data_IF_682779443405
#
_entry.id   IF_682779443405
#
_cell.length_a   1.000
_cell.length_b   1.000
_cell.length_c   1.000
_cell.angle_alpha   90.00
_cell.angle_beta   90.00
_cell.angle_gamma   90.00
#
_symmetry.space_group_name_H-M   'P 1'
#
loop_
_entity.id
_entity.type
_entity.pdbx_description
1 polymer ?
#
# COMPACT_ATOMS: atom_id res chain seq x y z
N UNK A 1 -42.58 40.89 31.21
CA UNK A 1 -41.69 40.92 32.33
C UNK A 1 -40.00 41.02 32.20
N UNK A 2 -39.62 42.03 31.52
CA UNK A 2 -38.54 43.38 32.26
C UNK A 2 -37.21 42.48 32.93
N UNK A 3 -36.06 42.80 32.14
CA UNK A 3 -35.41 43.87 31.96
C UNK A 3 -34.71 44.12 33.47
N UNK A 4 -33.31 44.00 33.48
CA UNK A 4 -32.52 44.72 34.19
C UNK A 4 -31.39 44.06 33.79
N UNK A 5 -29.89 44.22 34.02
CA UNK A 5 -29.20 45.68 33.36
C UNK A 5 -28.89 46.67 35.03
N UNK A 6 -27.75 46.62 35.33
CA UNK A 6 -26.64 47.88 35.51
C UNK A 6 -25.48 47.24 35.82
N UNK A 7 -23.99 47.49 35.16
CA UNK A 7 -23.10 48.71 35.23
C UNK A 7 -22.91 49.09 36.45
N UNK A 8 -21.88 49.27 36.49
CA UNK A 8 -20.78 50.48 36.85
C UNK A 8 -19.13 49.66 37.15
N UNK A 9 -18.36 50.44 36.12
CA UNK A 9 -17.97 51.79 36.06
C UNK A 9 -16.68 52.54 36.63
N UNK A 10 -16.13 52.62 35.52
CA UNK A 10 -14.55 53.98 36.22
C UNK A 10 -13.62 53.41 36.51
N UNK A 11 -12.41 53.51 35.88
CA UNK A 11 -11.96 54.52 34.52
C UNK A 11 -10.70 54.75 35.09
N UNK A 12 -9.46 54.72 33.92
CA UNK A 12 -8.90 55.43 33.49
C UNK A 12 -7.85 56.12 34.40
N UNK A 13 -6.14 56.34 33.91
CA UNK A 13 -5.22 56.82 32.36
C UNK A 13 -4.06 56.69 33.27
N UNK A 14 -3.10 56.04 32.09
CA UNK A 14 -2.52 57.46 31.30
C UNK A 14 -1.24 56.95 30.75
N UNK A 15 -0.87 57.19 29.51
CA UNK A 15 0.37 57.22 28.77
C UNK A 15 1.06 58.35 28.86
N UNK A 16 1.63 58.64 28.01
CA UNK A 16 3.11 57.73 26.98
C UNK A 16 4.56 58.61 26.79
N UNK A 17 5.64 58.17 26.17
CA UNK A 17 6.87 59.00 25.86
C UNK A 17 7.38 57.70 25.55
N UNK A 18 8.14 57.77 23.80
CA UNK A 18 8.63 58.35 23.06
C UNK A 18 9.59 59.04 23.16
N UNK A 19 11.20 58.74 22.74
CA UNK A 19 11.96 59.05 21.72
C UNK A 19 12.50 58.18 20.65
N UNK A 20 12.84 59.21 19.89
CA UNK A 20 12.80 58.75 18.33
C UNK A 20 14.13 58.66 17.50
N UNK A 21 14.46 58.41 16.47
CA UNK A 21 15.73 58.51 15.97
C UNK A 21 16.62 59.57 15.14
N UNK A 22 18.14 59.30 14.95
CA UNK A 22 18.22 59.80 13.47
C UNK A 22 20.32 59.64 13.54
N UNK A 23 20.24 59.76 11.82
CA UNK A 23 21.81 59.75 11.58
C UNK A 23 22.44 57.87 11.06
N UNK A 24 22.41 58.05 9.98
CA UNK A 24 23.00 58.21 8.75
C UNK A 24 24.33 58.73 8.62
N UNK A 25 24.88 58.07 8.24
CA UNK A 25 26.12 58.60 6.80
C UNK A 25 26.98 56.97 6.28
N UNK A 26 26.47 57.20 4.82
CA UNK A 26 26.48 57.89 4.30
C UNK A 26 28.46 57.54 3.52
N UNK A 27 28.81 56.91 2.36
CA UNK A 27 29.68 56.93 1.26
C UNK A 27 30.86 56.36 1.90
N UNK A 28 31.22 55.48 0.92
CA UNK A 28 31.82 54.86 -0.58
C UNK A 28 32.89 55.15 -0.56
N UNK A 29 33.21 54.70 -2.15
CA UNK A 29 34.44 54.77 -3.24
C UNK A 29 35.70 53.52 -2.94
N UNK A 30 35.33 52.39 -3.81
CA UNK A 30 36.01 52.55 -5.21
C UNK A 30 37.69 51.61 -5.03
N UNK A 31 37.84 50.31 -5.59
CA UNK A 31 37.79 50.92 -6.86
C UNK A 31 38.31 49.06 -7.53
N UNK A 32 37.75 48.49 -8.85
CA UNK A 32 38.67 48.00 -9.92
C UNK A 32 38.24 46.38 -10.52
N UNK A 33 38.29 45.98 -11.64
CA UNK A 33 37.20 46.32 -12.76
C UNK A 33 37.13 44.98 -13.30
N UNK A 34 36.24 45.40 -14.73
CA UNK A 34 36.63 44.90 -16.07
C UNK A 34 34.81 44.65 -16.66
N UNK A 35 33.90 45.86 -16.76
CA UNK A 35 33.94 46.36 -18.16
C UNK A 35 33.58 45.25 -19.15
N UNK A 36 33.30 44.77 -19.96
CA UNK A 36 31.33 45.14 -20.22
C UNK A 36 30.78 44.42 -21.52
N UNK A 37 30.02 44.07 -22.02
CA UNK A 37 29.22 44.89 -22.76
C UNK A 37 27.77 44.92 -23.06
N UNK A 38 27.08 46.19 -23.22
CA UNK A 38 25.64 46.32 -23.62
C UNK A 38 24.89 45.58 -24.67
N UNK A 39 23.64 45.39 -24.70
CA UNK A 39 22.64 46.46 -25.00
C UNK A 39 21.40 46.56 -24.66
N UNK A 40 20.33 47.48 -23.92
CA UNK A 40 18.93 47.21 -24.38
C UNK A 40 18.78 48.67 -25.03
N UNK A 41 17.63 48.47 -25.71
CA UNK A 41 16.22 49.19 -24.81
C UNK A 41 15.08 49.10 -25.89
N UNK A 42 14.07 48.84 -25.08
CA UNK A 42 12.66 48.66 -25.17
C UNK A 42 12.03 49.56 -25.77
N UNK A 43 10.16 49.49 -25.86
CA UNK A 43 9.05 49.11 -25.91
C UNK A 43 8.12 49.40 -27.19
N UNK A 44 7.05 47.94 -27.35
CA UNK A 44 5.86 48.57 -27.55
C UNK A 44 4.37 47.98 -28.21
N UNK A 45 3.64 47.73 -27.16
CA UNK A 45 1.89 47.10 -27.89
C UNK A 45 1.73 45.85 -28.58
N UNK A 46 0.65 45.41 -27.15
CA UNK A 46 0.10 44.69 -28.28
C UNK A 46 -1.10 45.02 -29.13
N UNK A 47 -1.86 44.60 -30.20
CA UNK A 47 -3.04 44.57 -31.10
C UNK A 47 -3.22 42.66 -31.63
N UNK A 48 -4.22 42.32 -31.20
CA UNK A 48 -5.00 41.10 -31.66
C UNK A 48 -5.98 41.04 -33.04
N UNK A 49 -5.45 40.85 -34.14
CA UNK A 49 -6.24 40.28 -35.33
C UNK A 49 -5.35 39.65 -36.68
N UNK A 50 -5.36 38.44 -36.64
CA UNK A 50 -5.23 37.88 -38.07
C UNK A 50 -5.42 36.10 -37.81
N UNK A 51 -6.39 35.95 -37.80
CA UNK A 51 -6.96 34.20 -38.34
C UNK A 51 -6.50 34.14 -39.72
N UNK A 52 -5.59 33.42 -40.11
CA UNK A 52 -4.89 32.99 -41.51
C UNK A 52 -4.95 31.46 -41.19
N UNK A 53 -6.19 30.79 -41.73
CA UNK A 53 -6.04 29.42 -41.77
C UNK A 53 -4.10 29.03 -42.20
N UNK A 54 -3.93 27.14 -41.41
CA UNK A 54 -3.16 26.63 -41.61
C UNK A 54 -3.75 25.44 -41.79
N UNK A 55 -3.78 24.61 -42.74
CA UNK A 55 -4.02 23.19 -43.00
C UNK A 55 -4.05 22.23 -41.54
N UNK A 56 -5.15 21.41 -41.41
CA UNK A 56 -5.04 20.13 -40.77
C UNK A 56 -3.94 18.99 -41.48
N UNK A 57 -2.80 19.07 -41.20
CA UNK A 57 -1.93 17.93 -41.16
C UNK A 57 -2.28 16.80 -40.30
N UNK A 58 -3.02 15.78 -41.43
CA UNK A 58 -2.95 14.63 -40.65
C UNK A 58 -2.04 13.85 -39.36
N UNK A 59 -2.25 13.22 -38.26
CA UNK A 59 -1.51 12.70 -37.20
C UNK A 59 -0.63 11.72 -37.85
N UNK A 60 0.87 11.93 -37.89
CA UNK A 60 1.56 10.73 -38.19
C UNK A 60 1.11 9.87 -37.50
N UNK A 61 1.08 8.15 -37.74
CA UNK A 61 0.78 7.07 -36.75
C UNK A 61 2.11 6.98 -36.20
N UNK A 62 1.75 7.01 -35.01
CA UNK A 62 3.28 6.49 -33.33
C UNK A 62 3.45 5.03 -33.77
N UNK A 63 4.38 5.28 -34.55
CA UNK A 63 5.19 3.44 -34.30
C UNK A 63 5.36 2.66 -33.05
N UNK A 64 4.42 2.27 -32.62
CA UNK A 64 4.09 1.20 -31.40
C UNK A 64 5.84 0.46 -31.19
N UNK A 65 6.93 0.73 -31.13
CA UNK A 65 7.77 -0.10 -30.64
C UNK A 65 7.55 -1.78 -30.22
N UNK A 66 6.71 -2.21 -30.60
CA UNK A 66 6.92 -3.59 -29.52
C UNK A 66 7.95 -4.03 -29.69
N UNK A 67 8.09 -4.13 -28.49
CA UNK A 67 9.34 -4.95 -28.07
C UNK A 67 8.92 -5.79 -27.64
N UNK A 68 9.28 -6.52 -28.73
CA UNK A 68 9.54 -8.14 -28.60
C UNK A 68 10.60 -8.86 -28.19
N UNK A 69 10.49 -9.04 -26.57
CA UNK A 69 11.63 -10.09 -26.26
C UNK A 69 11.82 -11.25 -26.72
N UNK A 70 12.11 -11.32 -27.87
CA UNK A 70 12.66 -12.53 -28.14
C UNK A 70 13.33 -13.59 -27.04
N UNK A 71 12.98 -13.89 -25.93
CA UNK A 71 13.45 -14.85 -25.53
C UNK A 71 14.46 -16.10 -26.49
N UNK A 72 15.62 -15.97 -26.89
CA UNK A 72 16.34 -16.76 -27.64
C UNK A 72 16.92 -17.50 -26.39
N UNK A 73 16.77 -18.99 -25.70
CA UNK A 73 16.89 -20.23 -24.83
C UNK A 73 18.22 -20.51 -25.84
N UNK A 74 18.87 -19.48 -25.09
CA UNK A 74 20.30 -20.34 -25.33
C UNK A 74 20.46 -21.53 -24.70
N UNK A 75 21.30 -22.25 -25.70
CA UNK A 75 21.32 -23.73 -25.38
C UNK A 75 22.69 -24.08 -24.63
N UNK A 76 22.84 -23.13 -24.17
CA UNK A 76 24.41 -22.86 -23.26
C UNK A 76 24.45 -23.03 -21.83
N UNK A 77 23.76 -23.25 -21.43
CA UNK A 77 23.64 -23.85 -19.95
C UNK A 77 23.38 -25.06 -19.89
N UNK A 78 22.44 -25.56 -20.67
CA UNK A 78 22.81 -27.02 -20.84
C UNK A 78 24.37 -28.06 -21.58
N UNK A 79 25.12 -27.30 -22.42
CA UNK A 79 26.11 -28.07 -22.33
C UNK A 79 27.18 -27.63 -21.83
N UNK A 80 26.78 -26.64 -21.00
CA UNK A 80 28.19 -26.34 -19.83
C UNK A 80 27.22 -27.66 -18.25
N UNK A 81 26.22 -27.62 -18.37
CA UNK A 81 26.09 -28.49 -17.42
C UNK A 81 26.33 -30.09 -17.72
N UNK A 82 26.35 -30.60 -18.90
CA UNK A 82 26.98 -31.60 -19.49
C UNK A 82 28.23 -31.60 -19.37
N UNK A 83 29.36 -30.57 -19.81
CA UNK A 83 30.50 -30.43 -19.44
C UNK A 83 30.74 -30.51 -17.85
N UNK A 84 30.12 -30.00 -16.92
CA UNK A 84 30.44 -30.42 -15.47
C UNK A 84 30.13 -31.68 -14.72
N UNK A 85 28.95 -32.04 -15.32
CA UNK A 85 28.62 -33.38 -15.12
C UNK A 85 29.88 -34.42 -15.89
N UNK A 86 30.46 -34.17 -17.38
CA UNK A 86 31.33 -35.45 -17.26
C UNK A 86 32.68 -35.17 -16.23
N UNK A 87 33.26 -33.46 -16.18
CA UNK A 87 34.36 -33.20 -15.58
C UNK A 87 33.98 -34.20 -14.20
N UNK A 88 32.84 -33.75 -13.46
CA UNK A 88 32.59 -34.17 -11.87
C UNK A 88 32.85 -36.13 -11.96
N UNK A 89 31.81 -36.61 -12.87
CA UNK A 89 32.26 -38.07 -13.40
C UNK A 89 33.07 -38.32 -13.46
N UNK A 90 34.13 -37.84 -14.16
CA UNK A 90 35.63 -37.91 -14.59
C UNK A 90 36.65 -37.94 -13.54
N UNK A 91 36.33 -36.86 -12.19
CA UNK A 91 37.08 -36.86 -11.61
C UNK A 91 36.77 -37.89 -9.90
N UNK A 92 35.29 -38.29 -10.37
CA UNK A 92 34.83 -39.61 -9.45
C UNK A 92 35.44 -41.04 -9.67
N UNK A 93 35.47 -41.07 -11.05
CA UNK A 93 36.36 -42.08 -11.53
C UNK A 93 38.16 -42.13 -11.40
N UNK A 94 38.63 -41.29 -11.35
CA UNK A 94 39.85 -41.09 -11.14
C UNK A 94 40.28 -41.62 -9.70
N UNK A 95 39.39 -40.88 -8.90
CA UNK A 95 39.57 -40.61 -7.41
C UNK A 95 40.44 -41.38 -6.58
N UNK A 96 41.18 -42.63 -7.23
CA UNK A 96 41.90 -43.30 -6.41
C UNK A 96 43.49 -43.11 -7.18
N UNK A 97 43.23 -42.32 -8.03
CA UNK A 97 45.00 -41.80 -8.96
C UNK A 97 45.14 -40.47 -8.50
N UNK A 98 44.09 -39.72 -8.03
CA UNK A 98 44.59 -38.50 -7.40
C UNK A 98 44.16 -38.23 -6.25
N UNK A 99 44.05 -38.70 -5.52
CA UNK A 99 44.71 -39.15 -3.82
C UNK A 99 45.23 -38.02 -3.13
N UNK A 100 46.72 -38.93 -3.42
CA UNK A 100 47.91 -38.39 -3.21
C UNK A 100 48.07 -37.02 -3.60
N UNK A 101 47.31 -35.94 -4.70
CA UNK A 101 47.82 -34.96 -5.11
C UNK A 101 46.67 -33.86 -4.31
N UNK A 102 45.36 -34.37 -4.27
CA UNK A 102 44.58 -33.47 -4.04
C UNK A 102 44.50 -33.74 -2.08
N UNK A 103 45.34 -32.74 -1.45
CA UNK A 103 45.34 -33.33 -0.14
C UNK A 103 43.69 -32.93 0.54
N UNK A 104 43.85 -33.75 1.67
CA UNK A 104 42.15 -33.73 2.80
C UNK A 104 42.00 -32.75 2.91
N UNK A 105 42.52 -31.54 2.91
CA UNK A 105 41.42 -30.24 2.96
C UNK A 105 41.03 -29.96 2.32
N UNK A 106 41.33 -30.23 0.84
CA UNK A 106 40.13 -29.90 0.15
C UNK A 106 38.67 -30.63 -0.07
N UNK A 107 38.85 -32.24 0.52
CA UNK A 107 37.58 -32.50 0.76
C UNK A 107 36.76 -32.33 2.02
N UNK A 108 37.13 -31.77 3.20
CA UNK A 108 36.84 -30.81 4.06
C UNK A 108 35.85 -29.52 3.65
N UNK A 109 36.71 -28.68 3.05
CA UNK A 109 36.24 -27.59 2.64
C UNK A 109 34.92 -27.86 1.14
N UNK A 110 34.89 -28.58 0.57
CA UNK A 110 33.92 -29.53 -0.08
C UNK A 110 32.70 -29.58 0.47
N UNK A 111 32.98 -30.79 1.70
CA UNK A 111 31.96 -31.56 2.56
C UNK A 111 30.93 -30.15 2.78
N UNK A 112 31.66 -28.98 3.91
CA UNK A 112 31.42 -27.91 4.30
C UNK A 112 30.23 -27.12 3.61
N UNK A 113 31.45 -26.89 2.18
CA UNK A 113 29.85 -25.78 0.97
C UNK A 113 29.17 -26.44 0.48
N UNK A 114 28.82 -28.31 0.59
CA UNK A 114 27.89 -29.14 0.09
C UNK A 114 26.93 -28.94 0.99
N UNK A 115 27.02 -29.37 2.46
CA UNK A 115 26.80 -29.24 3.88
C UNK A 115 25.89 -27.59 4.08
N UNK A 116 26.20 -26.24 3.81
CA UNK A 116 25.89 -25.08 3.42
C UNK A 116 25.13 -25.11 2.10
N UNK A 117 25.10 -25.79 1.30
CA UNK A 117 24.43 -25.62 0.02
C UNK A 117 22.93 -26.48 0.50
N UNK A 118 23.03 -27.59 1.31
CA UNK A 118 22.28 -28.19 1.41
C UNK A 118 21.41 -27.04 2.68
N UNK A 119 21.50 -26.66 3.28
CA UNK A 119 20.66 -25.82 4.51
C UNK A 119 20.36 -24.72 3.22
N UNK A 120 21.10 -24.13 2.45
CA UNK A 120 20.35 -23.56 1.50
C UNK A 120 18.90 -23.49 1.09
N UNK A 121 19.40 -24.93 0.29
CA UNK A 121 17.62 -25.86 -0.22
C UNK A 121 17.01 -26.02 0.56
N UNK A 122 17.48 -26.50 1.72
CA UNK A 122 15.97 -26.46 2.92
C UNK A 122 15.38 -25.58 3.32
N UNK A 123 15.97 -24.23 3.49
CA UNK A 123 15.65 -22.58 3.73
C UNK A 123 15.20 -22.24 2.52
N UNK A 124 15.11 -22.17 1.62
CA UNK A 124 14.42 -22.00 0.25
C UNK A 124 13.39 -23.21 -0.32
N UNK A 125 13.49 -23.92 0.25
CA UNK A 125 11.84 -25.26 0.59
C UNK A 125 10.97 -24.60 1.61
N UNK A 126 11.54 -24.38 2.86
CA UNK A 126 10.26 -23.52 3.59
C UNK A 126 9.75 -22.44 3.16
N UNK A 127 11.10 -21.29 2.76
CA UNK A 127 10.37 -20.13 2.14
C UNK A 127 9.63 -20.53 0.94
N UNK A 128 9.47 -21.02 0.14
CA UNK A 128 8.57 -21.49 -0.98
C UNK A 128 7.67 -22.49 -0.14
N UNK A 129 7.39 -23.19 0.46
CA UNK A 129 6.10 -23.65 1.61
C UNK A 129 5.11 -21.96 2.39
N UNK A 130 6.33 -21.48 3.02
CA UNK A 130 5.70 -20.35 3.49
C UNK A 130 5.00 -19.42 2.70
N UNK A 131 5.85 -18.83 1.09
CA UNK A 131 5.27 -18.37 -0.01
C UNK A 131 3.61 -19.20 -0.05
N UNK A 132 3.44 -20.34 -0.16
CA UNK A 132 2.19 -21.01 -0.94
C UNK A 132 0.99 -21.29 0.33
N UNK A 133 2.02 -20.84 1.59
CA UNK A 133 0.91 -21.06 2.57
C UNK A 133 0.21 -19.64 2.76
N UNK A 134 1.54 -18.36 2.29
CA UNK A 134 0.49 -17.04 1.81
C UNK A 134 -0.26 -16.91 0.72
N UNK A 135 -0.09 -17.58 -0.11
CA UNK A 135 -0.72 -17.38 -1.33
C UNK A 135 -2.36 -18.08 -1.02
N UNK A 136 -2.05 -19.25 -0.26
CA UNK A 136 -3.50 -19.76 0.15
C UNK A 136 -4.20 -19.35 1.02
N UNK A 137 -3.47 -18.30 1.96
CA UNK A 137 -3.92 -17.50 2.88
C UNK A 137 -4.73 -15.98 2.10
N UNK A 138 -4.25 -16.07 1.16
CA UNK A 138 -4.64 -14.95 0.26
C UNK A 138 -5.95 -15.75 -0.41
N UNK A 139 -7.12 -15.42 0.27
CA UNK A 139 -8.51 -16.00 0.39
C UNK A 139 -9.19 -15.15 -0.88
N UNK A 140 -8.54 -15.79 -2.50
CA UNK A 140 -8.77 -15.03 -3.83
C UNK A 140 -10.70 -14.34 -3.59
N UNK A 141 -10.86 -13.34 -3.58
CA UNK A 141 -12.00 -12.93 -3.33
C UNK A 141 -13.27 -13.36 -4.36
N UNK A 142 -14.14 -14.18 -3.65
CA UNK A 142 -14.83 -14.84 -4.38
C UNK A 142 -15.74 -14.18 -5.29
N UNK A 143 -15.54 -14.15 -6.68
CA UNK A 143 -16.00 -13.47 -7.44
C UNK A 143 -17.41 -13.72 -8.13
N UNK A 144 -17.61 -15.19 -7.63
CA UNK A 144 -19.16 -15.89 -8.26
C UNK A 144 -20.07 -14.91 -8.10
N UNK A 145 -20.65 -14.44 -6.73
CA UNK A 145 -21.56 -13.45 -6.19
C UNK A 145 -21.52 -12.53 -7.15
N UNK A 146 -20.18 -11.71 -7.49
CA UNK A 146 -20.47 -10.62 -8.24
C UNK A 146 -20.86 -10.81 -10.15
N UNK A 147 -20.40 -12.24 -10.32
CA UNK A 147 -20.79 -12.56 -11.40
C UNK A 147 -22.16 -12.99 -11.43
N UNK A 148 -23.03 -13.35 -10.32
CA UNK A 148 -24.45 -13.93 -10.18
C UNK A 148 -24.80 -12.80 -10.24
N UNK A 149 -24.86 -11.84 -9.58
CA UNK A 149 -25.67 -10.48 -9.65
C UNK A 149 -25.33 -9.88 -11.41
N UNK A 150 -24.19 -9.65 -12.09
CA UNK A 150 -24.08 -9.20 -13.32
C UNK A 150 -25.06 -10.13 -13.96
N UNK A 151 -25.66 -11.59 -13.92
CA UNK A 151 -25.93 -12.08 -14.79
C UNK A 151 -27.47 -12.11 -14.30
N UNK A 152 -28.13 -11.52 -12.78
CA UNK A 152 -29.14 -10.94 -12.37
C UNK A 152 -29.48 -9.77 -12.90
N UNK A 153 -28.45 -9.07 -13.30
CA UNK A 153 -28.99 -7.71 -13.58
C UNK A 153 -28.87 -7.36 -15.31
N UNK A 154 -28.19 -8.36 -15.93
CA UNK A 154 -28.47 -9.12 -16.87
C UNK A 154 -29.98 -9.07 -17.74
N UNK A 155 -30.53 -10.35 -16.98
CA UNK A 155 -31.55 -10.92 -16.89
C UNK A 155 -32.89 -9.83 -16.61
N UNK A 156 -32.70 -8.72 -15.75
CA UNK A 156 -33.37 -7.52 -15.48
C UNK A 156 -33.98 -6.78 -16.53
N UNK A 157 -32.41 -6.69 -17.37
CA UNK A 157 -32.48 -5.83 -18.22
C UNK A 157 -33.40 -6.15 -19.48
N UNK A 158 -33.23 -7.36 -19.96
CA UNK A 158 -33.52 -8.16 -20.89
C UNK A 158 -35.29 -8.36 -20.32
N UNK A 159 -35.67 -8.53 -19.44
CA UNK A 159 -37.30 -8.13 -18.82
C UNK A 159 -38.10 -7.37 -18.69
N UNK A 160 -36.78 -5.89 -18.89
CA UNK A 160 -37.29 -4.15 -19.27
C UNK A 160 -37.80 -4.50 -20.80
N UNK A 161 -36.58 -5.14 -21.91
CA UNK A 161 -36.95 -4.52 -22.84
C UNK A 161 -38.35 -5.02 -23.86
N UNK A 162 -38.25 -6.16 -22.78
CA UNK A 162 -39.97 -7.12 -23.31
C UNK A 162 -40.72 -6.26 -22.45
N UNK A 163 -40.68 -5.76 -21.70
CA UNK A 163 -42.12 -4.85 -20.58
C UNK A 163 -42.10 -3.46 -21.26
N UNK A 164 -41.45 -2.85 -22.32
CA UNK A 164 -41.13 -1.40 -23.30
C UNK A 164 -41.84 -1.97 -24.69
N UNK A 165 -41.32 -3.67 -24.78
CA UNK A 165 -42.16 -3.65 -26.32
C UNK A 165 -43.54 -3.97 -26.04
N UNK A 166 -43.88 -4.52 -25.00
CA UNK A 166 -45.22 -5.07 -24.55
C UNK A 166 -46.62 -3.80 -24.06
N UNK A 167 -45.79 -2.64 -23.64
CA UNK A 167 -45.85 -1.21 -23.71
C UNK A 167 -46.11 -0.70 -25.00
N UNK A 168 -45.19 -0.73 -25.82
CA UNK A 168 -45.61 -0.40 -27.17
C UNK A 168 -46.61 -0.99 -27.96
N UNK A 169 -47.40 -2.32 -27.49
CA UNK A 169 -47.73 -2.88 -28.17
C UNK A 169 -48.75 -2.31 -27.97
N UNK A 170 -49.27 -2.08 -26.15
CA UNK A 170 -50.75 -1.69 -25.81
C UNK A 170 -51.10 -0.48 -26.44
N UNK A 171 -50.32 0.95 -26.33
CA UNK A 171 -50.15 1.40 -27.34
C UNK A 171 -50.81 1.48 -28.32
N UNK A 172 -50.02 1.12 -29.39
CA UNK A 172 -50.98 0.55 -30.50
C UNK A 172 -52.00 0.39 -30.58
N UNK A 173 -52.39 -0.39 -29.55
CA UNK A 173 -53.90 -1.39 -30.19
C UNK A 173 -54.99 -0.16 -29.15
N UNK A 174 -54.40 0.11 -28.09
CA UNK A 174 -55.24 2.09 -27.89
C UNK A 174 -55.64 2.93 -29.04
N UNK A 175 -54.27 3.43 -29.45
CA UNK A 175 -54.23 4.07 -30.79
C UNK A 175 -55.64 3.23 -31.76
N UNK A 176 -55.61 2.21 -31.68
CA UNK A 176 -56.10 1.90 -33.12
C UNK A 176 -57.85 2.30 -32.64
N UNK A 177 -58.15 1.74 -31.10
CA UNK A 177 -59.49 1.61 -30.73
C UNK A 177 -59.86 2.70 -30.57
N UNK A 178 -59.14 3.85 -30.47
CA UNK A 178 -59.37 5.19 -30.51
C UNK A 178 -59.67 5.90 -32.02
N UNK A 179 -59.36 5.22 -33.02
CA UNK A 179 -59.12 6.02 -34.30
C UNK A 179 -60.55 5.11 -34.85
N UNK A 180 -60.62 3.84 -34.62
CA UNK A 180 -62.04 3.09 -34.83
C UNK A 180 -63.35 4.09 -33.78
N UNK A 181 -63.47 3.93 -32.90
CA UNK A 181 -64.25 5.30 -32.07
C UNK A 181 -64.73 6.47 -32.78
N UNK A 182 -63.77 7.30 -33.34
CA UNK A 182 -63.08 8.11 -34.00
C UNK A 182 -63.96 8.52 -35.67
N UNK A 183 -64.04 7.43 -36.09
CA UNK A 183 -64.77 6.91 -37.67
C UNK A 183 -66.14 6.22 -37.54
N UNK A 184 -66.56 6.46 -36.45
CA UNK A 184 -67.82 5.73 -36.27
C UNK A 184 -68.73 6.83 -36.40
N UNK A 185 -69.71 6.83 -37.29
CA UNK A 185 -70.61 7.61 -37.48
C UNK A 185 -71.75 7.72 -36.68
N UNK A 186 -71.69 9.56 -36.28
CA UNK A 186 -72.38 10.11 -35.29
C UNK A 186 -74.15 9.82 -35.54
N UNK A 187 -75.09 8.70 -36.14
CA UNK A 187 -76.51 9.28 -36.68
C UNK A 187 -77.51 8.66 -35.50
N UNK A 188 -76.88 8.28 -34.29
CA UNK A 188 -77.85 8.22 -32.95
C UNK A 188 -77.22 8.51 -31.81
N UNK A 189 -77.93 9.59 -31.03
CA UNK A 189 -77.10 10.31 -30.40
C UNK A 189 -76.73 9.08 -29.09
N UNK A 190 -74.89 9.06 -28.51
CA UNK A 190 -74.37 7.61 -28.33
C UNK A 190 -75.36 7.03 -26.73
N UNK A 191 -75.61 6.02 -27.27
CA UNK A 191 -76.70 5.12 -26.59
C UNK A 191 -75.91 5.38 -24.65
N UNK A 192 -76.73 5.19 -23.96
CA UNK A 192 -76.11 5.34 -22.49
C UNK A 192 -75.13 3.98 -22.25
N UNK A 193 -75.74 2.76 -22.95
CA UNK A 193 -74.59 2.29 -23.13
C UNK A 193 -73.50 1.79 -23.50
N UNK A 194 -73.05 2.62 -24.20
CA UNK A 194 -71.80 2.93 -25.06
C UNK A 194 -71.46 3.98 -24.18
N UNK A 195 -71.33 4.85 -23.75
CA UNK A 195 -70.86 5.81 -22.34
C UNK A 195 -70.33 5.43 -21.62
N UNK A 196 -71.21 4.24 -20.54
CA UNK A 196 -70.81 3.86 -19.67
C UNK A 196 -69.71 2.34 -20.24
N UNK A 197 -69.63 1.81 -21.43
CA UNK A 197 -68.57 0.85 -21.72
C UNK A 197 -67.07 1.96 -21.76
N UNK A 198 -67.30 2.55 -22.58
CA UNK A 198 -65.91 3.94 -22.73
C UNK A 198 -65.56 4.62 -20.97
N UNK A 199 -66.64 4.84 -20.26
CA UNK A 199 -66.49 5.07 -18.95
C UNK A 199 -64.91 3.76 -18.42
N UNK A 200 -66.11 2.77 -18.63
CA UNK A 200 -64.91 1.73 -18.02
C UNK A 200 -63.61 1.45 -18.29
N UNK A 201 -63.68 1.96 -20.34
CA UNK A 201 -62.37 1.01 -20.50
C UNK A 201 -61.44 2.75 -19.75
N UNK A 202 -61.70 3.84 -19.63
CA UNK A 202 -61.24 4.82 -19.07
C UNK A 202 -60.90 4.30 -18.05
N UNK A 203 -61.56 3.64 -17.22
CA UNK A 203 -61.22 3.19 -15.43
C UNK A 203 -59.84 2.21 -15.43
N UNK A 204 -60.07 1.32 -16.56
CA UNK A 204 -59.25 0.43 -16.93
C UNK A 204 -57.47 1.25 -17.25
N UNK A 205 -57.76 2.16 -18.08
CA UNK A 205 -56.81 3.03 -18.67
C UNK A 205 -55.84 3.56 -17.36
N UNK A 206 -56.52 3.75 -16.56
CA UNK A 206 -55.86 4.81 -15.62
C UNK A 206 -55.65 3.66 -14.36
N UNK A 207 -56.05 2.54 -13.96
CA UNK A 207 -55.59 1.66 -13.37
C UNK A 207 -54.48 0.80 -14.28
N UNK A 208 -54.27 0.45 -15.17
CA UNK A 208 -52.90 0.38 -15.83
C UNK A 208 -51.84 1.08 -15.96
N UNK A 209 -51.97 2.40 -16.27
CA UNK A 209 -51.29 3.72 -15.93
C UNK A 209 -50.73 3.63 -14.45
N UNK A 210 -51.68 3.74 -13.29
CA UNK A 210 -51.18 3.88 -12.22
C UNK A 210 -50.14 2.51 -11.29
N UNK A 211 -50.41 1.33 -12.09
CA UNK A 211 -49.53 0.21 -11.96
C UNK A 211 -48.47 0.51 -12.37
N UNK A 212 -48.23 0.48 -14.10
CA UNK A 212 -46.73 0.89 -14.47
C UNK A 212 -46.49 2.11 -13.96
N UNK A 213 -46.61 2.96 -13.62
CA UNK A 213 -46.17 4.17 -12.82
C UNK A 213 -45.54 3.73 -11.31
N UNK A 214 -46.31 2.62 -10.72
CA UNK A 214 -45.42 1.84 -9.58
C UNK A 214 -44.36 1.36 -9.97
N UNK A 215 -44.53 0.10 -10.84
CA UNK A 215 -43.57 -0.90 -11.08
C UNK A 215 -42.28 0.19 -11.96
N UNK A 216 -42.65 1.46 -12.98
CA UNK A 216 -41.38 2.20 -13.03
C UNK A 216 -40.60 2.89 -11.68
N UNK A 217 -41.98 3.67 -10.75
CA UNK A 217 -41.04 3.77 -9.40
C UNK A 217 -40.35 2.92 -8.55
N UNK A 218 -40.53 1.38 -8.69
CA UNK A 218 -40.24 0.83 -7.79
C UNK A 218 -38.88 -0.22 -8.66
N UNK A 219 -38.69 -0.29 -9.82
CA UNK A 219 -37.45 -0.35 -10.47
C UNK A 219 -36.78 0.96 -10.56
N UNK A 220 -36.83 1.93 -10.94
CA UNK A 220 -36.01 2.75 -10.01
C UNK A 220 -35.35 3.54 -8.87
N UNK A 221 -36.06 2.69 -7.78
CA UNK A 221 -35.87 2.55 -6.56
C UNK A 221 -34.71 1.37 -6.35
N UNK A 222 -34.72 -0.11 -7.02
CA UNK A 222 -34.16 -1.12 -7.01
C UNK A 222 -32.63 -0.75 -7.97
N UNK A 223 -32.65 0.06 -8.97
CA UNK A 223 -31.60 0.33 -9.51
C UNK A 223 -30.72 1.34 -8.69
N UNK A 224 -31.13 2.04 -8.03
CA UNK A 224 -30.43 2.88 -7.26
C UNK A 224 -29.72 2.32 -5.94
N UNK A 225 -30.89 1.48 -5.53
CA UNK A 225 -30.65 0.88 -4.28
C UNK A 225 -29.16 -0.54 -5.04
N UNK A 226 -29.34 -0.78 -6.32
CA UNK A 226 -27.92 -1.67 -7.11
C UNK A 226 -27.02 -0.83 -6.94
N UNK A 227 -26.95 0.72 -7.66
CA UNK A 227 -25.87 1.47 -7.98
C UNK A 227 -25.00 1.96 -6.52
N UNK A 228 -25.92 2.33 -5.45
CA UNK A 228 -25.24 2.02 -4.00
C UNK A 228 -24.74 1.02 -3.63
N UNK A 229 -25.04 0.15 -3.73
CA UNK A 229 -24.66 -1.24 -3.04
C UNK A 229 -23.02 -1.77 -4.01
N UNK A 230 -22.95 -1.46 -5.44
CA UNK A 230 -21.84 -1.45 -6.14
C UNK A 230 -20.68 -0.36 -5.78
N UNK A 231 -21.14 0.91 -5.43
CA UNK A 231 -20.11 1.84 -5.14
C UNK A 231 -19.68 1.31 -3.55
N UNK A 232 -20.44 0.69 -2.77
CA UNK A 232 -19.74 0.56 -1.69
C UNK A 232 -18.54 -0.39 -1.96
N UNK A 233 -18.84 -1.85 -2.94
CA UNK A 233 -18.60 -2.58 -3.03
C UNK A 233 -16.85 -2.23 -3.90
N UNK A 234 -16.81 -1.55 -4.72
CA UNK A 234 -16.23 -1.13 -5.10
C UNK A 234 -15.23 -0.31 -4.43
N UNK A 235 -15.43 0.63 -3.49
CA UNK A 235 -15.08 1.33 -2.52
C UNK A 235 -14.02 0.15 -1.99
N UNK A 236 -14.69 -0.36 -0.93
CA UNK A 236 -13.85 -1.65 -0.14
C UNK A 236 -13.23 -2.55 -0.72
N UNK A 237 -13.12 -2.78 -2.40
CA UNK A 237 -12.47 -3.76 -3.10
C UNK A 237 -11.05 -2.39 -2.93
N UNK A 238 -11.00 -1.46 -3.29
CA UNK A 238 -9.77 -0.65 -3.31
C UNK A 238 -9.49 -0.69 -2.23
N UNK A 239 -10.30 -0.48 -1.56
CA UNK A 239 -9.19 0.09 0.15
C UNK A 239 -8.68 -1.58 -0.02
N UNK A 240 -8.92 -2.61 0.45
CA UNK A 240 -8.04 -3.80 0.24
C UNK A 240 -6.99 -3.97 -0.72
N UNK A 241 -7.14 -3.43 -1.68
CA UNK A 241 -6.03 -3.26 -3.13
C UNK A 241 -5.01 -2.55 -2.62
N UNK A 242 -4.72 -0.80 -2.20
CA UNK A 242 -4.54 -0.10 -1.30
C UNK A 242 -3.31 -0.93 0.24
N UNK A 243 -4.25 -1.57 0.98
CA UNK A 243 -3.77 -2.26 1.99
C UNK A 243 -2.91 -3.38 1.52
N UNK A 244 -3.33 -4.00 0.36
CA UNK A 244 -2.29 -4.92 0.00
C UNK A 244 -0.87 -4.26 -1.02
N UNK A 245 -1.40 -3.14 -0.91
CA UNK A 245 0.20 -2.52 -1.85
C UNK A 245 0.90 -1.69 -0.82
N UNK A 246 0.50 -1.58 0.42
CA UNK A 246 0.76 -1.35 1.59
C UNK A 246 1.96 -2.62 2.14
N UNK A 247 1.15 -3.32 2.17
CA UNK A 247 2.01 -4.85 2.95
C UNK A 247 3.28 -4.81 2.13
N UNK A 248 2.96 -4.52 0.82
CA UNK A 248 3.99 -5.30 0.03
C UNK A 248 5.15 -3.92 -0.36
N UNK A 249 4.48 -2.80 0.22
CA UNK A 249 6.03 -1.87 0.11
C UNK A 249 6.45 -2.00 1.67
N UNK A 250 5.69 -2.10 2.65
CA UNK A 250 6.91 -2.70 3.77
C UNK A 250 7.20 -3.39 3.91
N UNK A 251 7.13 -4.96 3.20
CA UNK A 251 7.71 -5.91 2.65
C UNK A 251 9.40 -5.86 1.73
N UNK A 252 9.56 -4.69 0.68
CA UNK A 252 9.89 -4.87 0.02
C UNK A 252 10.69 -3.26 0.59
N UNK A 253 10.28 -2.35 1.47
CA UNK A 253 11.05 -1.06 2.23
C UNK A 253 10.29 -0.09 1.18
N UNK A 254 9.77 -0.03 -0.20
CA UNK A 254 9.43 1.11 -0.58
C UNK A 254 8.69 2.43 -0.10
N UNK A 255 8.11 3.30 -0.47
CA UNK A 255 7.54 4.08 0.24
C UNK A 255 6.39 4.18 0.03
N UNK A 256 5.32 4.35 1.39
CA UNK A 256 4.10 3.89 0.97
C UNK A 256 3.24 4.92 1.14
N UNK A 257 3.64 6.30 0.85
CA UNK A 257 3.00 7.72 0.52
C UNK A 257 2.22 7.74 -0.30
N UNK A 258 2.20 7.15 -1.59
CA UNK A 258 0.77 7.14 -2.92
C UNK A 258 -0.32 6.37 -1.91
N UNK A 259 0.30 4.99 -1.52
CA UNK A 259 -0.82 4.06 -1.08
C UNK A 259 -1.63 4.72 0.34
N UNK A 260 -0.64 5.46 0.78
CA UNK A 260 -1.33 5.85 2.71
C UNK A 260 -2.54 7.56 2.12
N UNK A 261 -2.34 8.02 0.59
CA UNK A 261 -2.48 8.72 0.41
C UNK A 261 -3.84 8.83 -0.51
N UNK A 262 -4.24 7.22 -0.90
CA UNK A 262 -5.02 6.84 -1.83
C UNK A 262 -5.91 5.73 -0.76
N UNK A 263 -5.71 5.71 -0.01
CA UNK A 263 -6.51 5.00 1.61
C UNK A 263 -7.43 6.49 2.51
N UNK A 264 -6.53 7.34 2.26
CA UNK A 264 -6.44 8.64 2.79
C UNK A 264 -7.90 9.29 1.90
N UNK A 265 -7.70 9.17 0.85
CA UNK A 265 -9.05 9.54 -0.46
C UNK A 265 -10.41 8.52 -0.27
N UNK A 266 -9.97 7.72 0.47
CA UNK A 266 -11.46 6.60 0.68
C UNK A 266 -11.63 7.02 1.65
N UNK A 267 -11.47 8.05 2.48
CA UNK A 267 -11.72 7.95 4.08
C UNK A 267 -11.56 6.91 5.15
N UNK A 268 -10.14 6.15 5.07
CA UNK A 268 -9.73 5.23 5.73
C UNK A 268 -8.99 6.20 6.67
N UNK A 269 -9.13 6.19 7.86
CA UNK A 269 -8.20 6.81 9.00
C UNK A 269 -6.83 6.07 8.91
N UNK A 270 -5.40 6.63 8.36
CA UNK A 270 -4.49 5.88 8.80
C UNK A 270 -3.72 6.33 9.75
N UNK A 271 -3.16 4.78 10.80
CA UNK A 271 -3.24 4.66 11.68
C UNK A 271 -1.22 4.71 11.63
N UNK A 272 -1.16 6.07 12.77
CA UNK A 272 0.36 6.59 13.40
C UNK A 272 1.34 5.90 12.73
N UNK A 273 1.23 4.86 13.14
CA UNK A 273 2.60 3.75 12.67
C UNK A 273 2.61 3.68 10.85
N UNK A 274 1.94 3.75 10.30
CA UNK A 274 1.87 3.76 8.90
C UNK A 274 2.52 5.37 8.58
N UNK A 275 2.21 5.72 9.08
CA UNK A 275 2.21 7.37 8.89
C UNK A 275 4.10 8.24 8.78
N UNK A 276 4.17 7.16 10.26
CA UNK A 276 5.38 7.50 10.81
C UNK A 276 6.50 6.41 9.48
N UNK A 277 6.47 5.19 8.58
CA UNK A 277 7.12 4.77 7.98
C UNK A 277 6.96 5.13 6.58
N UNK A 278 5.90 6.37 6.36
CA UNK A 278 5.64 6.99 5.13
C UNK A 278 6.39 6.93 3.45
N UNK A 279 7.54 7.77 4.30
CA UNK A 279 9.38 7.56 3.42
C UNK A 279 9.54 6.15 2.97
N UNK A 280 9.34 4.98 3.95
CA UNK A 280 9.57 3.82 3.78
C UNK A 280 10.15 3.25 5.43
N UNK A 281 9.92 2.14 5.04
CA UNK A 281 10.30 1.38 6.42
C UNK A 281 11.34 0.38 6.34
N UNK A 282 13.15 0.08 7.20
CA UNK A 282 13.72 -1.15 6.95
C UNK A 282 13.25 -2.32 6.80
N UNK A 283 13.41 -3.05 6.17
CA UNK A 283 13.03 -4.65 5.38
C UNK A 283 12.87 -5.30 6.47
N UNK A 284 12.76 -6.70 7.02
CA UNK A 284 13.30 -7.03 7.90
C UNK A 284 14.52 -8.07 7.33
N UNK A 285 15.10 -8.09 5.98
CA UNK A 285 15.97 -8.79 5.83
C UNK A 285 17.42 -7.73 5.96
N UNK A 286 17.07 -6.06 5.65
CA UNK A 286 18.07 -5.31 6.23
C UNK A 286 18.13 -4.93 7.68
N UNK A 287 17.13 -5.74 8.81
CA UNK A 287 17.48 -5.87 10.17
C UNK A 287 17.83 -6.99 10.23
N UNK A 288 17.79 -8.72 10.11
CA UNK A 288 18.12 -9.25 10.46
C UNK A 288 20.37 -8.83 10.00
N UNK A 289 20.46 -8.79 8.98
CA UNK A 289 21.36 -8.66 8.52
C UNK A 289 22.55 -7.44 9.19
N UNK A 290 21.81 -6.34 9.94
CA UNK A 290 22.25 -5.49 10.97
C UNK A 290 22.47 -5.45 11.97
N UNK A 291 21.72 -6.59 12.40
CA UNK A 291 21.35 -7.24 14.18
C UNK A 291 22.97 -7.64 14.32
N UNK A 292 23.76 -8.40 13.46
CA UNK A 292 24.41 -9.21 13.83
C UNK A 292 25.76 -7.91 14.46
N UNK A 293 26.73 -7.01 13.53
CA UNK A 293 27.24 -6.44 13.72
C UNK A 293 27.15 -5.70 15.25
N UNK A 294 25.63 -5.17 14.65
CA UNK A 294 25.16 -4.36 15.94
C UNK A 294 25.37 -4.86 17.84
N UNK A 295 25.02 -6.44 17.55
CA UNK A 295 25.39 -7.18 19.01
C UNK A 295 26.65 -7.51 18.89
N UNK A 296 27.71 -7.62 18.19
CA UNK A 296 28.95 -7.46 18.42
C UNK A 296 29.87 -6.04 19.33
N UNK A 297 28.52 -5.10 18.59
CA UNK A 297 29.15 -3.87 19.68
C UNK A 297 29.04 -3.87 20.68
N UNK A 298 27.39 -3.98 21.06
CA UNK A 298 26.95 -3.79 22.13
C UNK A 298 27.88 -5.27 23.21
N UNK A 299 27.92 -6.53 22.72
CA UNK A 299 29.00 -7.52 23.78
C UNK A 299 30.12 -6.85 24.02
N UNK A 300 30.88 -5.62 23.27
CA UNK A 300 32.39 -4.80 22.90
C UNK A 300 31.89 -4.03 24.68
N UNK A 301 31.00 -2.99 24.19
CA UNK A 301 30.58 -2.22 25.47
C UNK A 301 30.41 -2.75 27.06
N UNK A 302 29.22 -4.12 26.68
CA UNK A 302 28.92 -5.02 28.05
C UNK A 302 30.38 -5.52 28.69
N UNK A 303 31.23 -5.64 27.74
CA UNK A 303 32.56 -5.82 28.88
C UNK A 303 33.32 -5.54 28.77
N UNK A 304 33.58 -3.99 28.39
CA UNK A 304 33.97 -3.05 29.14
C UNK A 304 33.53 -2.27 30.48
N UNK A 305 32.40 -2.05 30.40
CA UNK A 305 31.39 -1.51 31.55
C UNK A 305 31.59 -2.54 32.61
N UNK A 306 31.86 -3.85 32.66
CA UNK A 306 32.45 -5.50 33.73
C UNK A 306 33.77 -5.34 34.03
N UNK A 307 34.45 -4.71 33.30
CA UNK A 307 36.18 -4.43 33.71
C UNK A 307 36.41 -3.62 34.49
N UNK A 308 35.67 -2.51 35.04
CA UNK A 308 35.68 -1.58 36.07
C UNK A 308 35.95 -1.87 37.56
N UNK A 309 35.22 -3.30 37.61
CA UNK A 309 35.16 -3.93 38.89
C UNK A 309 36.29 -5.02 38.71
N UNK A 310 36.39 -5.85 38.04
CA UNK A 310 37.29 -7.16 37.80
C UNK A 310 38.96 -6.89 37.18
N UNK A 311 39.44 -5.60 36.91
CA UNK A 311 40.66 -5.60 35.97
C UNK A 311 41.91 -5.55 36.99
N UNK A 312 41.43 -5.43 38.39
CA UNK A 312 42.51 -5.18 39.69
C UNK A 312 42.17 -6.64 40.49
N UNK A 313 40.91 -6.65 40.81
CA UNK A 313 41.12 -8.41 41.74
C UNK A 313 40.85 -9.75 41.07
N UNK A 314 40.59 -9.42 39.79
CA UNK A 314 40.95 -10.67 38.47
C UNK A 314 42.62 -11.03 38.48
N UNK A 315 43.00 -9.93 37.91
CA UNK A 315 44.85 -10.19 38.07
C UNK A 315 45.25 -11.15 39.03
N UNK A 316 44.93 -10.28 40.43
CA UNK A 316 45.22 -11.22 41.90
C UNK A 316 44.36 -12.72 42.24
N UNK A 317 43.25 -12.75 41.39
CA UNK A 317 42.61 -14.15 41.51
C UNK A 317 43.33 -15.40 40.47
N UNK A 318 44.06 -14.32 39.70
CA UNK A 318 44.78 -15.70 38.89
C UNK A 318 46.00 -15.63 39.22
N UNK A 319 46.82 -14.95 40.12
CA UNK A 319 47.82 -15.15 40.73
C UNK A 319 47.72 -15.87 42.24
N UNK A 320 46.43 -16.04 42.54
CA UNK A 320 46.23 -17.15 43.31
C UNK A 320 45.54 -18.03 43.68
N UNK A 321 45.26 -18.60 42.03
CA UNK A 321 44.79 -20.18 41.58
C UNK A 321 43.69 -20.29 41.58
N UNK A 322 42.91 -19.16 42.50
CA UNK A 322 41.14 -19.43 43.10
C UNK A 322 40.17 -19.23 41.88
N UNK A 323 40.28 -20.22 40.81
CA UNK A 323 39.08 -20.20 39.93
C UNK A 323 37.53 -20.20 40.67
N UNK A 324 36.87 -18.90 40.42
CA UNK A 324 35.54 -18.24 40.63
C UNK A 324 34.91 -19.30 39.45
N UNK A 325 34.06 -20.47 40.02
CA UNK A 325 33.18 -21.43 39.70
C UNK A 325 32.12 -20.67 40.53
N UNK A 326 31.83 -19.46 39.78
CA UNK A 326 30.57 -18.82 40.37
C UNK A 326 29.00 -19.13 38.95
N UNK A 327 28.32 -20.07 39.33
CA UNK A 327 27.35 -20.05 38.35
C UNK A 327 27.23 -18.94 38.11
N UNK A 328 27.10 -18.21 37.04
CA UNK A 328 26.18 -16.91 36.24
C UNK A 328 25.20 -17.53 35.46
N UNK A 329 23.55 -17.46 36.06
CA UNK A 329 22.41 -17.37 35.61
C UNK A 329 21.94 -16.26 34.66
N UNK A 330 21.50 -16.79 33.54
CA UNK A 330 20.14 -16.39 33.23
C UNK A 330 20.56 -15.02 32.12
N UNK A 331 20.96 -14.05 32.62
CA UNK A 331 20.94 -12.58 32.38
C UNK A 331 22.54 -11.72 31.98
N UNK A 332 23.24 -13.13 31.33
CA UNK A 332 24.18 -12.92 30.76
C UNK A 332 24.15 -11.46 29.16
N UNK A 333 25.12 -10.60 28.85
CA UNK A 333 24.59 -9.92 27.79
C UNK A 333 24.92 -10.82 26.54
N UNK A 334 25.43 -11.70 26.40
CA UNK A 334 25.59 -12.68 25.68
C UNK A 334 24.46 -13.81 25.32
N UNK A 335 24.08 -14.09 26.33
CA UNK A 335 22.68 -15.03 26.51
C UNK A 335 21.58 -14.28 25.76
N UNK A 336 21.32 -12.74 26.09
CA UNK A 336 20.10 -11.96 25.84
C UNK A 336 20.15 -11.64 24.51
N UNK A 337 21.91 -11.01 23.92
CA UNK A 337 21.95 -11.43 22.45
C UNK A 337 21.72 -12.25 21.83
N UNK A 338 22.09 -13.12 22.48
CA UNK A 338 21.82 -14.62 21.69
C UNK A 338 19.90 -15.31 21.21
N UNK A 339 19.74 -14.85 22.16
CA UNK A 339 17.73 -14.98 22.38
C UNK A 339 17.29 -14.18 21.09
N UNK A 340 17.35 -12.81 21.40
CA UNK A 340 17.37 -11.74 20.50
C UNK A 340 17.45 -11.52 18.96
N UNK A 341 19.03 -12.43 18.91
CA UNK A 341 19.37 -12.67 17.53
C UNK A 341 18.27 -13.92 17.10
N UNK A 342 17.74 -15.16 17.63
CA UNK A 342 17.04 -15.82 17.21
C UNK A 342 15.70 -15.48 16.77
N UNK A 343 15.38 -14.56 17.54
CA UNK A 343 14.11 -14.17 17.34
C UNK A 343 14.07 -13.07 16.09
N UNK A 344 15.08 -12.41 15.98
CA UNK A 344 15.70 -11.65 15.05
C UNK A 344 15.53 -12.38 13.21
N UNK A 345 15.78 -13.59 13.51
CA UNK A 345 16.04 -14.97 12.44
C UNK A 345 14.53 -14.98 12.30
N UNK A 346 13.51 -15.28 13.06
CA UNK A 346 12.59 -16.05 12.97
C UNK A 346 11.61 -15.07 12.86
N UNK A 347 11.85 -13.55 12.54
CA UNK A 347 11.33 -12.10 12.26
C UNK A 347 10.22 -11.96 13.69
N UNK A 348 10.63 -12.57 14.85
CA UNK A 348 9.91 -12.65 15.88
C UNK A 348 10.27 -11.04 16.34
N UNK A 349 10.44 -9.53 15.73
CA UNK A 349 11.09 -8.44 16.10
C UNK A 349 10.20 -7.79 17.45
N UNK A 350 9.16 -7.81 18.08
CA UNK A 350 8.62 -8.11 19.45
C UNK A 350 9.41 -8.54 20.37
N UNK A 351 9.79 -9.80 20.01
CA UNK A 351 10.58 -10.49 21.32
C UNK A 351 11.92 -10.30 21.36
N UNK A 352 12.25 -10.14 19.97
CA UNK A 352 13.83 -9.67 20.03
C UNK A 352 13.85 -7.87 20.76
N UNK A 353 12.90 -7.06 20.64
CA UNK A 353 13.08 -5.91 21.32
C UNK A 353 12.56 -5.95 22.95
N UNK A 354 12.23 -7.05 23.36
CA UNK A 354 11.69 -7.06 24.46
C UNK A 354 12.67 -7.61 25.42
N UNK A 355 14.03 -8.53 24.91
CA UNK A 355 15.24 -9.03 25.16
C UNK A 355 15.76 -7.92 25.08
N UNK A 356 16.16 -7.32 24.23
CA UNK A 356 17.12 -5.68 23.96
C UNK A 356 17.14 -4.97 25.02
N UNK A 357 15.64 -5.10 25.55
CA UNK A 357 15.60 -3.63 26.61
C UNK A 357 15.93 -4.36 28.55
N UNK A 358 16.68 -5.39 28.00
CA UNK A 358 17.29 -6.34 29.28
C UNK A 358 18.59 -6.24 29.02
N UNK A 359 19.40 -5.22 28.36
CA UNK A 359 20.51 -5.17 27.86
C UNK A 359 21.38 -3.94 29.34
N UNK A 360 22.30 -3.44 29.39
CA UNK A 360 23.18 -2.93 29.98
C UNK A 360 22.95 -1.62 29.29
N UNK A 361 23.30 -0.40 29.81
CA UNK A 361 22.71 1.09 29.08
C UNK A 361 24.17 1.22 28.15
N UNK A 362 25.29 0.82 28.43
CA UNK A 362 26.27 0.88 27.54
C UNK A 362 25.93 -0.03 26.47
N UNK A 363 25.74 -1.03 26.57
CA UNK A 363 25.07 -1.83 25.54
C UNK A 363 24.02 -1.67 24.67
N UNK A 364 23.11 -1.29 25.67
CA UNK A 364 21.97 -0.20 24.52
C UNK A 364 21.94 0.48 23.59
N UNK A 365 22.91 1.34 24.15
CA UNK A 365 23.32 2.64 23.05
C UNK A 365 23.94 2.21 22.13
N UNK A 366 24.76 0.89 22.09
CA UNK A 366 25.28 0.39 21.01
C UNK A 366 24.23 0.33 19.98
N UNK A 367 23.42 -0.34 20.51
CA UNK A 367 21.67 -1.22 20.01
C UNK A 367 20.72 -0.46 19.47
N UNK A 368 20.93 1.46 19.67
CA UNK A 368 19.97 2.05 19.72
C UNK A 368 19.19 2.57 18.50
N UNK A 369 19.85 2.56 17.41
CA UNK A 369 19.89 2.76 15.94
C UNK A 369 19.46 1.56 14.98
N UNK A 370 19.59 0.40 15.28
CA UNK A 370 19.01 -0.73 15.09
C UNK A 370 17.33 -0.74 15.80
N UNK A 371 17.73 -0.70 17.11
CA UNK A 371 15.96 -0.98 18.17
C UNK A 371 15.33 -0.31 17.22
N UNK A 372 15.91 1.07 17.00
CA UNK A 372 14.62 2.31 16.12
C UNK A 372 14.33 1.67 15.09
N UNK A 373 15.24 0.92 14.09
CA UNK A 373 14.87 0.60 12.82
C UNK A 373 13.94 -0.31 12.99
N UNK A 374 13.85 -1.21 14.13
CA UNK A 374 12.94 -2.92 14.34
C UNK A 374 12.13 -2.22 14.97
N UNK A 375 11.93 -0.74 16.02
CA UNK A 375 10.21 -0.46 16.48
C UNK A 375 9.82 0.09 15.08
N UNK A 376 10.07 1.09 14.00
CA UNK A 376 9.21 1.22 13.53
C UNK A 376 8.95 0.85 12.80
N UNK A 377 9.36 -0.58 11.96
CA UNK A 377 9.33 -1.74 11.00
C UNK A 377 7.70 -2.11 12.01
N UNK A 378 8.32 -2.71 12.93
CA UNK A 378 7.38 -3.31 13.88
C UNK A 378 6.10 -2.42 14.21
N UNK A 379 6.04 -1.26 14.20
CA UNK A 379 4.91 -0.16 14.58
C UNK A 379 4.33 0.19 13.36
N UNK A 380 4.55 -0.43 12.13
CA UNK A 380 4.15 -0.25 10.69
C UNK A 380 3.47 -1.31 10.59
N UNK A 381 4.01 -2.75 10.81
CA UNK A 381 3.36 -3.61 10.70
C UNK A 381 2.21 -4.16 11.36
N UNK A 382 2.18 -3.74 12.66
CA UNK A 382 0.87 -3.58 13.94
C UNK A 382 -0.20 -2.84 13.40
N UNK A 383 0.43 -1.35 12.62
CA UNK A 383 -0.33 -1.01 12.27
C UNK A 383 -1.19 -1.19 10.94
N UNK A 384 -0.91 -1.88 10.02
CA UNK A 384 -1.04 -2.45 9.25
C UNK A 384 -2.39 -3.70 9.28
N UNK A 385 -2.23 -4.59 10.70
CA UNK A 385 -2.23 -5.48 10.86
C UNK A 385 -3.80 -5.13 11.49
N UNK A 386 -4.15 -4.08 12.30
CA UNK A 386 -4.87 -3.61 13.12
C UNK A 386 -5.91 -2.98 11.54
N UNK A 387 -5.24 -2.36 11.09
CA UNK A 387 -6.22 -1.59 9.75
C UNK A 387 -6.98 -2.94 9.13
N UNK A 388 -6.33 -3.99 8.66
CA UNK A 388 -6.54 -4.82 8.24
C UNK A 388 -8.07 -5.62 9.00
N UNK A 389 -7.83 -5.84 10.26
CA UNK A 389 -8.69 -6.30 10.82
C UNK A 389 -9.77 -5.52 10.91
N UNK A 390 -9.78 -4.27 11.59
CA UNK A 390 -11.17 -3.41 11.58
C UNK A 390 -11.60 -3.54 10.36
N UNK A 391 -11.17 -3.40 8.91
CA UNK A 391 -11.95 -3.12 7.60
C UNK A 391 -12.62 -4.87 7.68
N UNK A 392 -12.08 -6.10 8.08
CA UNK A 392 -12.59 -7.42 8.27
C UNK A 392 -13.63 -7.16 8.99
N UNK A 393 -13.90 -6.56 9.70
CA UNK A 393 -14.81 -6.54 11.30
C UNK A 393 -16.41 -5.63 10.80
N UNK A 394 -15.76 -4.68 9.38
CA UNK A 394 -16.98 -3.87 8.95
C UNK A 394 -17.72 -4.71 7.84
#
# INVERSE_FOLDING_TARGET
>A
MTRDTALDDAGQTDAPKAEDPVETAEQAAETDESVADTTDPAPEAEDPARHAEAEARPPEPQKVVERVIEHRGSALPLVFAGIVTAALGFIAGAGDLLAPVLGKAQDSEITAQVGQLGGRIDDVEAALQAVDDRVAAITQPDLSPALARIEAAETALANLGQSQTDLGAQIAELGARVSELATRPLTEGASDAAIAAFEAELAGLQSSIAEQRAQVEQMVAEARAMEADAAEQARRAEIQSALARVVSALDSGDSLAAELAALAALGVDVPQGLNAAAEGAPTLASLQEGFAPAARAALAAARSDGEGDAGVTGWLQKQLGARSVTPRDGADPDAVLSRAGAAVSEGRLGDALAELDTLSEGAKAEMAAWTQAARTRQAATDAADALAAQLAAN
#
